data_IF_061759219343
#
_entry.id   IF_061759219343
#
_cell.length_a   1.000
_cell.length_b   1.000
_cell.length_c   1.000
_cell.angle_alpha   90.00
_cell.angle_beta   90.00
_cell.angle_gamma   90.00
#
_symmetry.space_group_name_H-M   'P 1'
#
loop_
_entity.id
_entity.type
_entity.pdbx_description
1 polymer ?
#
# COMPACT_ATOMS: atom_id res chain seq x y z
N UNK A 1 -13.28 24.60 -9.09
CA UNK A 1 -13.72 23.70 -8.37
C UNK A 1 -12.02 22.68 -7.93
N UNK A 2 -11.96 22.82 -6.75
CA UNK A 2 -10.41 21.58 -6.00
C UNK A 2 -10.83 20.22 -6.08
N UNK A 3 -10.46 19.06 -7.04
CA UNK A 3 -10.53 17.93 -7.02
C UNK A 3 -9.61 17.65 -5.96
N UNK A 4 -10.19 16.50 -5.17
CA UNK A 4 -9.32 15.50 -4.47
C UNK A 4 -8.20 15.00 -5.01
N UNK A 5 -7.18 15.49 -5.43
CA UNK A 5 -6.12 14.09 -5.86
C UNK A 5 -5.64 13.03 -4.74
N UNK A 6 -5.26 13.46 -3.60
CA UNK A 6 -4.85 12.60 -2.54
C UNK A 6 -5.65 12.41 -1.50
N UNK A 7 -5.61 11.07 -1.07
CA UNK A 7 -6.67 11.00 0.02
C UNK A 7 -5.90 10.22 1.06
N UNK A 8 -5.77 10.34 2.12
CA UNK A 8 -5.03 9.70 3.57
C UNK A 8 -5.96 9.07 4.38
N UNK A 9 -6.42 7.97 4.54
CA UNK A 9 -7.27 7.12 5.55
C UNK A 9 -6.76 6.39 6.33
N UNK A 10 -6.13 6.69 7.94
CA UNK A 10 -6.01 6.06 8.43
C UNK A 10 -7.43 5.86 9.66
N UNK A 11 -7.27 4.58 9.81
CA UNK A 11 -8.13 4.24 10.68
C UNK A 11 -8.07 2.70 11.54
N UNK A 12 -8.25 3.09 12.84
CA UNK A 12 -8.13 1.78 13.64
C UNK A 12 -9.00 0.49 13.90
N UNK A 13 -8.11 -0.49 13.44
CA UNK A 13 -8.32 -1.83 12.88
C UNK A 13 -10.19 -2.24 13.65
N UNK A 14 -10.41 -2.35 14.52
CA UNK A 14 -12.03 -2.36 15.16
C UNK A 14 -13.09 -2.10 14.32
N UNK A 15 -12.71 -0.66 14.04
CA UNK A 15 -13.75 0.15 12.98
C UNK A 15 -13.37 -0.21 11.58
N UNK A 16 -12.46 -0.59 10.93
CA UNK A 16 -12.37 -1.13 9.93
C UNK A 16 -13.42 -1.48 8.65
N UNK A 17 -14.25 -2.76 9.54
CA UNK A 17 -15.48 -3.51 8.80
C UNK A 17 -16.58 -2.76 9.09
N UNK A 18 -16.58 -1.97 9.59
CA UNK A 18 -18.08 -0.80 10.17
C UNK A 18 -17.64 0.25 8.92
N UNK A 19 -16.90 0.94 8.78
CA UNK A 19 -16.50 1.59 7.22
C UNK A 19 -16.00 1.02 6.10
N UNK A 20 -16.05 -0.60 6.02
CA UNK A 20 -16.31 -0.99 4.64
C UNK A 20 -17.32 -1.22 4.32
N UNK A 21 -18.69 -1.61 5.08
CA UNK A 21 -20.06 -1.79 5.08
C UNK A 21 -20.28 -0.36 4.93
N UNK A 22 -19.95 0.84 5.21
CA UNK A 22 -20.86 2.09 4.83
C UNK A 22 -20.27 2.32 4.32
N UNK A 23 -19.13 2.34 3.35
CA UNK A 23 -18.66 2.45 1.88
C UNK A 23 -19.20 1.89 1.01
N UNK A 24 -19.86 0.38 1.31
CA UNK A 24 -20.22 -0.37 0.26
C UNK A 24 -21.71 0.05 0.53
N UNK A 25 -22.57 0.13 1.27
CA UNK A 25 -23.46 0.91 1.28
C UNK A 25 -23.95 1.95 0.61
N UNK A 26 -23.44 2.70 0.16
CA UNK A 26 -23.15 4.50 -0.35
C UNK A 26 -23.31 4.41 -1.41
N UNK A 27 -22.40 3.77 -1.78
CA UNK A 27 -21.93 3.66 -3.72
C UNK A 27 -20.73 4.97 -3.49
N UNK A 28 -19.60 4.87 -2.23
CA UNK A 28 -19.06 5.67 -2.26
C UNK A 28 -17.96 5.79 -3.49
N UNK A 29 -17.73 6.90 -3.94
CA UNK A 29 -17.03 6.75 -5.64
C UNK A 29 -15.93 8.35 -5.45
N UNK A 30 -14.98 7.94 -5.17
CA UNK A 30 -13.43 8.85 -5.31
C UNK A 30 -13.02 8.51 -6.43
N UNK A 31 -13.07 9.21 -7.60
CA UNK A 31 -12.72 9.19 -9.53
C UNK A 31 -11.59 10.00 -9.46
N UNK A 32 -11.48 10.62 -8.88
CA UNK A 32 -9.93 11.75 -9.11
C UNK A 32 -8.84 11.94 -8.53
N UNK A 33 -9.33 10.83 -7.01
CA UNK A 33 -7.76 10.88 -6.28
C UNK A 33 -6.86 9.80 -7.05
N UNK A 34 -5.61 10.31 -7.34
CA UNK A 34 -4.80 9.39 -8.03
C UNK A 34 -3.99 8.88 -7.12
N UNK A 35 -3.86 9.41 -5.65
CA UNK A 35 -3.02 9.08 -4.53
C UNK A 35 -3.70 8.68 -3.72
N UNK A 36 -3.54 7.55 -3.01
CA UNK A 36 -4.44 6.50 -1.92
C UNK A 36 -3.56 6.57 -0.97
N UNK A 37 -3.51 6.53 -0.04
CA UNK A 37 -2.47 6.19 1.78
C UNK A 37 -3.47 5.50 2.60
N UNK A 38 -3.48 4.13 2.68
CA UNK A 38 -4.33 3.96 3.75
C UNK A 38 -3.77 2.74 4.84
N UNK A 39 -4.70 2.83 6.11
CA UNK A 39 -3.99 1.92 7.27
C UNK A 39 -4.46 0.55 6.65
N UNK A 40 -3.68 -0.55 7.30
CA UNK A 40 -3.90 -1.82 7.19
C UNK A 40 -5.34 -2.35 7.16
N UNK A 41 -5.89 -3.07 6.31
CA UNK A 41 -7.14 -3.89 6.47
C UNK A 41 -8.31 -2.91 5.36
N UNK A 42 -7.65 -1.65 5.19
CA UNK A 42 -8.30 -0.50 4.02
C UNK A 42 -8.72 -0.75 2.90
N UNK A 43 -8.10 -1.87 2.46
CA UNK A 43 -8.24 -2.47 0.94
C UNK A 43 -9.12 -2.15 0.38
N UNK A 44 -10.27 -2.49 1.20
CA UNK A 44 -11.67 -2.20 0.51
C UNK A 44 -11.77 -0.51 -0.63
N UNK A 45 -11.11 0.33 0.05
CA UNK A 45 -11.01 2.01 -0.52
C UNK A 45 -10.36 1.89 -1.80
N UNK A 46 -9.35 0.87 -2.12
CA UNK A 46 -8.42 0.83 -3.28
C UNK A 46 -9.64 0.39 -4.95
N UNK A 47 -11.09 0.20 -4.20
CA UNK A 47 -11.97 -0.41 -4.93
C UNK A 47 -12.99 0.89 -5.48
N UNK A 48 -12.97 2.13 -4.52
CA UNK A 48 -13.50 3.08 -4.34
C UNK A 48 -13.07 4.07 -5.13
N UNK A 49 -11.54 4.32 -5.55
CA UNK A 49 -10.17 5.08 -5.89
C UNK A 49 -10.02 4.32 -7.22
N UNK A 50 -11.06 4.77 -8.48
CA UNK A 50 -10.48 4.08 -9.95
C UNK A 50 -9.63 4.36 -10.29
N UNK A 51 -9.13 5.88 -10.17
CA UNK A 51 -8.08 6.48 -10.74
C UNK A 51 -7.07 6.53 -10.06
N UNK A 52 -6.44 5.41 -8.90
CA UNK A 52 -5.70 5.59 -7.81
C UNK A 52 -4.28 5.01 -8.40
N UNK A 53 -3.41 5.38 -9.22
CA UNK A 53 -2.09 5.08 -9.86
C UNK A 53 -0.87 4.86 -8.92
N UNK A 54 -1.17 5.58 -7.59
CA UNK A 54 -0.40 5.82 -6.61
C UNK A 54 -1.05 4.92 -5.31
N UNK A 55 -0.50 3.92 -4.72
CA UNK A 55 -1.35 3.18 -3.66
C UNK A 55 -0.22 2.93 -2.58
N UNK A 56 -0.75 2.85 -1.42
CA UNK A 56 0.54 2.76 -0.18
C UNK A 56 -0.11 2.67 1.14
N UNK A 57 0.43 2.09 2.06
CA UNK A 57 0.07 1.85 3.62
C UNK A 57 0.17 3.25 4.12
N UNK A 58 -0.65 3.71 4.90
CA UNK A 58 0.31 4.86 5.66
C UNK A 58 0.93 4.71 6.52
N UNK A 59 1.71 5.79 7.65
CA UNK A 59 2.27 5.19 8.62
C UNK A 59 1.34 5.50 9.95
N UNK A 60 1.08 4.13 10.29
CA UNK A 60 0.12 4.54 11.51
C UNK A 60 0.51 5.16 12.89
N UNK A 61 0.20 6.45 13.00
CA UNK A 61 0.57 7.20 13.99
C UNK A 61 0.67 7.36 15.32
N UNK A 62 0.50 6.18 15.22
CA UNK A 62 -0.17 5.54 16.79
C UNK A 62 0.22 4.02 16.69
N UNK A 63 0.91 3.78 17.37
CA UNK A 63 2.16 2.69 17.93
C UNK A 63 2.79 1.54 17.34
N UNK A 64 3.55 0.89 17.46
CA UNK A 64 4.45 -0.20 16.72
C UNK A 64 3.04 -1.63 17.08
N UNK A 65 2.06 -1.36 16.01
CA UNK A 65 1.68 -2.64 15.41
C UNK A 65 2.90 -3.02 14.43
N UNK A 66 3.34 -4.22 14.72
CA UNK A 66 3.71 -5.33 13.86
C UNK A 66 2.87 -5.57 13.06
N UNK A 67 2.50 -5.17 11.27
CA UNK A 67 2.20 -5.61 10.52
C UNK A 67 2.71 -6.43 10.17
N UNK A 68 2.33 -7.75 9.43
CA UNK A 68 2.56 -8.82 9.01
C UNK A 68 2.50 -8.91 7.78
N UNK A 69 3.73 -9.46 7.19
CA UNK A 69 4.03 -9.61 5.51
C UNK A 69 2.68 -9.52 5.24
N UNK A 70 1.18 -10.93 5.61
CA UNK A 70 0.80 -11.38 5.14
C UNK A 70 -0.44 -10.32 5.19
N UNK A 71 -0.45 -9.10 6.07
CA UNK A 71 -1.25 -8.18 5.77
C UNK A 71 -1.27 -6.75 4.66
N UNK A 72 0.06 -7.17 4.00
CA UNK A 72 0.06 -6.74 2.72
C UNK A 72 -0.61 -7.25 2.01
N UNK A 73 -1.05 -8.17 1.55
CA UNK A 73 -1.66 -9.27 0.57
C UNK A 73 -3.28 -8.74 0.48
N UNK A 74 -3.51 -8.34 0.99
CA UNK A 74 -5.14 -7.73 0.72
C UNK A 74 -5.04 -6.33 -0.24
N UNK A 75 -4.43 -5.59 0.22
CA UNK A 75 -3.96 -4.48 -0.61
C UNK A 75 -2.73 -4.74 -1.81
N UNK A 76 -2.58 -5.67 -2.01
CA UNK A 76 -1.85 -6.17 -3.52
C UNK A 76 -2.77 -6.63 -4.15
N UNK A 77 -3.83 -7.65 -3.18
CA UNK A 77 -4.74 -8.19 -4.55
C UNK A 77 -6.01 -7.47 -4.70
N UNK A 78 -6.36 -6.33 -3.84
CA UNK A 78 -7.42 -5.05 -4.05
C UNK A 78 -6.49 -4.10 -5.32
N UNK A 79 -5.29 -3.97 -5.04
CA UNK A 79 -4.93 -3.23 -6.61
C UNK A 79 -5.21 -4.06 -7.86
N UNK A 80 -4.26 -5.90 -7.25
CA UNK A 80 -4.80 -6.29 -8.98
C UNK A 80 -4.28 -5.93 -9.71
N UNK A 81 -4.62 -6.48 -11.21
CA UNK A 81 -3.58 -5.96 -12.68
C UNK A 81 -4.03 -4.81 -13.25
N UNK A 82 -3.81 -3.52 -12.50
CA UNK A 82 -4.11 -1.88 -12.20
C UNK A 82 -2.99 -1.29 -12.57
N UNK A 83 -2.97 -0.31 -13.53
CA UNK A 83 -1.89 0.35 -13.92
C UNK A 83 -1.48 1.38 -12.50
N UNK A 84 -0.24 0.53 -11.39
CA UNK A 84 -0.22 1.37 -10.40
C UNK A 84 1.31 1.77 -10.70
N UNK A 85 1.41 2.99 -11.32
CA UNK A 85 2.44 3.73 -10.83
C UNK A 85 3.81 3.66 -9.88
N UNK A 86 2.97 3.67 -8.32
CA UNK A 86 3.50 3.67 -7.32
C UNK A 86 2.99 2.70 -6.44
N UNK A 87 3.87 1.86 -5.26
CA UNK A 87 2.92 1.35 -4.65
C UNK A 87 3.91 1.36 -3.13
N UNK A 88 3.55 2.04 -2.02
CA UNK A 88 4.03 1.93 -0.79
C UNK A 88 3.63 1.36 0.56
N UNK A 89 4.71 0.40 0.86
CA UNK A 89 4.19 -0.02 2.25
C UNK A 89 4.98 0.23 3.24
N UNK A 90 4.33 -0.25 4.81
CA UNK A 90 5.08 0.34 5.81
C UNK A 90 5.06 -0.79 6.66
N UNK A 91 6.13 -1.49 6.84
CA UNK A 91 5.79 -2.90 8.11
C UNK A 91 6.96 -2.49 9.01
N UNK A 92 6.99 -3.62 9.93
CA UNK A 92 8.32 -3.62 10.91
C UNK A 92 9.29 -4.83 10.17
N UNK A 93 8.99 -5.82 9.14
CA UNK A 93 9.64 -7.03 8.68
C UNK A 93 9.24 -7.21 7.47
N UNK A 94 10.13 -7.35 6.42
CA UNK A 94 10.04 -8.03 4.92
C UNK A 94 10.39 -9.14 4.43
N UNK A 95 9.95 -9.93 3.71
CA UNK A 95 10.23 -11.04 3.34
C UNK A 95 11.08 -11.30 1.81
N UNK A 96 12.14 -11.51 1.26
CA UNK A 96 11.92 -11.90 -0.17
C UNK A 96 10.70 -11.60 -0.82
N UNK A 97 10.49 -12.93 -0.50
CA UNK A 97 8.72 -13.87 -0.91
C UNK A 97 8.33 -12.46 -1.35
N UNK A 98 7.32 -11.43 -0.47
CA UNK A 98 6.56 -10.89 -0.80
C UNK A 98 6.71 -9.85 -1.68
N UNK A 99 8.88 -9.04 -1.59
CA UNK A 99 8.54 -8.33 -2.92
C UNK A 99 8.64 -9.44 -4.23
N UNK A 100 8.54 -10.66 -4.40
CA UNK A 100 8.48 -11.17 -5.83
C UNK A 100 6.86 -11.56 -5.83
N UNK A 101 6.21 -11.47 -5.38
CA UNK A 101 5.04 -11.59 -4.87
C UNK A 101 4.12 -10.19 -5.45
N UNK A 102 4.66 -9.09 -4.99
CA UNK A 102 5.14 -7.46 -5.53
C UNK A 102 4.98 -7.81 -6.87
N UNK A 103 6.08 -7.71 -7.31
CA UNK A 103 6.61 -7.48 -8.89
C UNK A 103 5.98 -8.34 -9.42
N UNK A 104 5.58 -9.75 -9.30
CA UNK A 104 4.95 -10.39 -10.22
C UNK A 104 3.16 -10.06 -10.18
N UNK A 105 2.43 -9.59 -9.41
CA UNK A 105 1.64 -9.00 -9.44
C UNK A 105 1.58 -7.38 -10.38
N UNK A 106 2.14 -6.90 -9.75
CA UNK A 106 2.55 -5.54 -10.52
C UNK A 106 3.37 -4.95 -11.49
N UNK A 107 3.64 -6.11 -12.57
CA UNK A 107 5.00 -5.99 -13.35
C UNK A 107 5.18 -4.25 -14.34
N UNK A 108 4.39 -3.52 -14.43
CA UNK A 108 4.07 -2.06 -14.31
C UNK A 108 4.75 -1.14 -13.41
N UNK A 109 5.09 -1.69 -12.17
CA UNK A 109 5.08 -0.63 -11.32
C UNK A 109 6.70 -0.06 -11.29
N UNK A 110 6.76 1.47 -11.48
CA UNK A 110 7.61 2.27 -11.37
C UNK A 110 8.24 2.84 -9.99
N UNK A 111 7.58 3.14 -9.23
CA UNK A 111 8.32 3.17 -7.99
C UNK A 111 7.63 2.41 -6.58
N UNK A 112 8.75 1.27 -6.04
CA UNK A 112 8.42 0.70 -5.32
C UNK A 112 8.79 0.96 -3.87
N UNK A 113 8.56 1.65 -2.79
CA UNK A 113 8.67 2.40 -1.51
C UNK A 113 8.34 1.16 -0.55
N UNK A 114 9.37 0.06 -0.07
CA UNK A 114 9.21 -0.32 1.35
C UNK A 114 9.82 -0.18 2.25
N UNK A 115 9.37 0.22 3.37
CA UNK A 115 10.23 0.62 4.72
C UNK A 115 9.33 -0.42 5.44
N UNK A 116 10.91 -0.96 6.15
CA UNK A 116 10.72 -2.23 7.48
C UNK A 116 11.91 -1.70 8.47
N UNK A 117 12.04 -2.24 9.40
CA UNK A 117 13.07 -2.34 10.44
C UNK A 117 14.02 -3.61 10.19
N UNK A 118 13.84 -4.15 9.11
CA UNK A 118 14.34 -5.67 9.12
C UNK A 118 13.54 -5.82 7.46
N UNK A 119 14.78 -7.19 7.23
CA UNK A 119 14.50 -7.50 5.67
C UNK A 119 14.83 -8.93 6.07
N UNK A 120 13.76 -10.15 6.06
CA UNK A 120 14.73 -10.98 6.01
C UNK A 120 14.39 -12.33 4.47
N UNK A 121 15.86 -12.95 4.90
CA UNK A 121 16.59 -13.57 3.32
C UNK A 121 17.64 -13.04 3.41
N UNK A 122 18.74 -13.84 2.74
CA UNK A 122 19.78 -13.13 2.42
C UNK A 122 19.89 -12.46 0.94
N UNK A 123 19.94 -11.06 0.88
CA UNK A 123 19.74 -10.07 -0.10
C UNK A 123 21.17 -10.42 -0.77
N UNK A 124 21.79 -11.16 -1.52
CA UNK A 124 23.21 -10.58 -2.66
C UNK A 124 22.97 -9.40 -3.41
N UNK A 125 23.54 -8.18 -2.73
CA UNK A 125 23.17 -6.92 -2.66
C UNK A 125 23.95 -6.37 -4.13
N UNK A 126 24.08 -6.66 -5.01
CA UNK A 126 23.80 -5.99 -6.49
C UNK A 126 23.49 -6.21 -7.70
N UNK A 127 22.59 -5.76 -8.44
CA UNK A 127 22.55 -4.34 -7.84
C UNK A 127 20.80 -3.78 -8.17
N UNK A 128 20.60 -3.84 -6.97
CA UNK A 128 19.65 -3.06 -5.60
C UNK A 128 19.95 -2.61 -4.36
N UNK A 129 19.91 -1.28 -4.74
CA UNK A 129 20.56 -0.54 -4.13
C UNK A 129 19.80 -0.44 -2.65
N UNK A 130 20.33 -1.13 -1.75
CA UNK A 130 19.77 -1.13 -0.63
C UNK A 130 21.02 -0.72 0.93
N UNK A 131 20.81 0.49 1.37
CA UNK A 131 20.20 1.58 1.56
C UNK A 131 19.01 2.61 2.51
N UNK A 132 18.99 1.72 3.43
CA UNK A 132 18.31 2.14 4.61
C UNK A 132 17.72 3.75 4.65
N UNK A 133 15.95 3.87 4.65
CA UNK A 133 15.11 4.90 4.77
C UNK A 133 15.44 5.65 3.19
N UNK A 134 14.61 4.58 2.36
CA UNK A 134 14.35 4.81 1.13
C UNK A 134 13.40 5.66 0.01
N UNK A 135 14.14 6.48 -0.44
CA UNK A 135 13.13 7.39 -1.39
C UNK A 135 14.20 7.06 -2.73
N UNK A 136 13.24 5.83 -3.87
CA UNK A 136 14.22 5.76 -5.07
C UNK A 136 13.11 6.74 -5.68
N UNK A 137 13.94 7.44 -6.24
CA UNK A 137 12.97 8.43 -7.56
C UNK A 137 13.95 7.80 -8.48
N UNK A 138 13.82 7.07 -9.93
CA UNK A 138 14.10 7.12 -11.00
C UNK A 138 14.55 8.87 -11.59
#
# INVERSE_FOLDING_TARGET
MVQLKSFEFDIHEPWVSSFGLACAARELSLPFVTHLSISPYAEFLVRHCPAAVRVGMCRTRRRRRINRPDDTLPLLRAVGDRPVEGFTLNDTTWKISLTTEIVNTLPSIVELSMVAERYEGDIDASPIHITEKFSIRA
#
